data_IF_192853561582
#
_entry.id   IF_192853561582
#
_cell.length_a   1.000
_cell.length_b   1.000
_cell.length_c   1.000
_cell.angle_alpha   90.00
_cell.angle_beta   90.00
_cell.angle_gamma   90.00
#
_symmetry.space_group_name_H-M   'P 1'
#
loop_
_entity.id
_entity.type
_entity.pdbx_description
1 polymer ?
#
# COMPACT_ATOMS: atom_id res chain seq x y z
N UNK A 1 -12.67 13.98 13.28
CA UNK A 1 -13.34 14.57 12.52
C UNK A 1 -14.25 13.88 11.31
N UNK A 2 -15.54 14.11 11.28
CA UNK A 2 -16.26 13.36 10.56
C UNK A 2 -15.75 13.37 8.63
N UNK A 3 -15.95 11.80 8.70
CA UNK A 3 -15.30 11.63 7.03
C UNK A 3 -16.60 11.98 6.31
N UNK A 4 -16.29 12.55 5.11
CA UNK A 4 -17.50 12.26 3.89
C UNK A 4 -18.95 11.40 3.91
N UNK A 5 -17.82 9.95 4.16
CA UNK A 5 -19.13 9.11 4.26
C UNK A 5 -20.05 9.63 5.30
N UNK A 6 -19.68 9.63 6.51
CA UNK A 6 -20.31 9.62 7.72
C UNK A 6 -21.49 10.62 7.39
N UNK A 7 -20.71 11.97 6.93
CA UNK A 7 -21.89 13.19 6.79
C UNK A 7 -22.63 12.80 5.87
N UNK A 8 -22.52 12.10 4.52
CA UNK A 8 -23.53 11.62 3.73
C UNK A 8 -24.44 11.18 4.40
N UNK A 9 -24.27 9.97 5.04
CA UNK A 9 -24.98 9.16 5.58
C UNK A 9 -25.95 9.34 6.51
N UNK A 10 -25.70 10.30 7.45
CA UNK A 10 -26.24 11.32 8.78
C UNK A 10 -26.91 12.13 7.70
N UNK A 11 -27.06 12.81 6.81
CA UNK A 11 -27.63 13.62 5.89
C UNK A 11 -29.13 13.23 5.02
N UNK A 12 -28.65 11.36 5.01
CA UNK A 12 -30.05 10.78 4.52
C UNK A 12 -31.00 10.19 5.41
N UNK A 13 -30.39 10.07 6.68
CA UNK A 13 -31.20 9.39 7.62
C UNK A 13 -31.94 10.49 8.15
N UNK A 14 -31.72 11.62 8.33
CA UNK A 14 -32.59 12.97 8.81
C UNK A 14 -33.70 13.27 8.64
N UNK A 15 -33.98 13.01 7.25
CA UNK A 15 -35.23 12.91 6.48
C UNK A 15 -36.38 12.29 6.80
N UNK A 16 -35.75 11.18 7.47
CA UNK A 16 -36.68 9.94 7.87
C UNK A 16 -37.47 10.21 9.53
N UNK A 17 -36.74 10.59 10.41
CA UNK A 17 -37.33 11.64 11.50
C UNK A 17 -38.15 12.29 11.31
N UNK A 18 -39.46 11.47 11.97
CA UNK A 18 -40.92 12.55 12.01
C UNK A 18 -40.78 13.82 12.88
N UNK A 19 -40.02 14.26 13.68
CA UNK A 19 -40.14 14.79 14.90
C UNK A 19 -38.90 16.35 14.98
N UNK A 20 -39.31 17.25 14.56
CA UNK A 20 -38.64 18.21 14.25
C UNK A 20 -37.55 19.01 14.92
N UNK A 21 -38.38 18.59 16.20
CA UNK A 21 -37.24 18.85 17.44
C UNK A 21 -36.06 17.70 17.46
N UNK A 22 -36.34 16.53 16.86
CA UNK A 22 -35.20 15.71 17.59
C UNK A 22 -34.41 15.39 16.38
N UNK A 23 -34.62 16.53 15.01
CA UNK A 23 -33.85 16.60 13.88
C UNK A 23 -32.47 17.40 14.63
N UNK A 24 -32.79 17.91 15.05
CA UNK A 24 -31.89 19.19 15.55
C UNK A 24 -31.01 18.46 16.34
N UNK A 25 -31.46 17.74 17.61
CA UNK A 25 -30.71 16.61 18.47
C UNK A 25 -29.69 15.81 17.58
N UNK A 26 -30.37 15.09 16.76
CA UNK A 26 -29.83 14.49 16.56
C UNK A 26 -28.63 14.50 15.29
N UNK A 27 -28.94 16.21 14.33
CA UNK A 27 -27.73 16.48 13.80
C UNK A 27 -26.50 16.90 14.63
N UNK A 28 -26.88 17.50 16.15
CA UNK A 28 -25.78 17.63 16.73
C UNK A 28 -24.96 16.74 17.74
N UNK A 29 -25.76 15.83 17.33
CA UNK A 29 -24.59 14.31 18.34
C UNK A 29 -23.80 13.66 17.19
N UNK A 30 -24.45 13.46 16.20
CA UNK A 30 -23.62 12.85 14.58
C UNK A 30 -22.41 13.76 14.14
N UNK A 31 -22.83 14.98 13.94
CA UNK A 31 -22.37 15.98 13.16
C UNK A 31 -20.98 16.76 14.30
N UNK A 32 -21.40 16.86 15.42
CA UNK A 32 -20.83 17.06 16.77
C UNK A 32 -21.65 19.15 16.42
N UNK A 33 -20.47 20.14 16.95
CA UNK A 33 -20.83 21.13 17.03
C UNK A 33 -21.31 21.97 15.59
N UNK A 34 -22.47 22.49 15.67
CA UNK A 34 -22.42 23.37 14.29
C UNK A 34 -22.87 24.42 14.40
N UNK A 35 -22.82 25.40 13.33
CA UNK A 35 -23.46 26.75 12.84
C UNK A 35 -24.61 26.59 13.11
N UNK A 36 -25.50 27.78 13.13
CA UNK A 36 -27.17 27.60 13.01
C UNK A 36 -27.50 27.47 11.33
N UNK A 37 -26.53 28.01 10.44
CA UNK A 37 -26.47 28.21 8.99
C UNK A 37 -27.12 26.48 8.60
N UNK A 38 -25.70 25.86 9.30
CA UNK A 38 -25.62 24.35 9.18
C UNK A 38 -26.38 23.67 9.33
N UNK A 39 -26.97 23.95 10.58
CA UNK A 39 -28.49 23.09 11.09
C UNK A 39 -29.44 23.36 10.48
N UNK A 40 -29.63 24.42 9.16
CA UNK A 40 -31.02 25.12 8.66
C UNK A 40 -30.73 24.32 7.62
N UNK A 41 -29.48 24.07 7.03
CA UNK A 41 -29.20 23.41 5.71
C UNK A 41 -29.32 21.52 5.83
N UNK A 42 -28.86 21.29 6.83
CA UNK A 42 -28.66 20.12 7.51
C UNK A 42 -29.95 19.46 7.34
N UNK A 43 -30.85 19.91 8.56
CA UNK A 43 -32.39 19.66 8.92
C UNK A 43 -32.77 19.76 7.48
N UNK A 44 -32.80 20.09 6.63
CA UNK A 44 -34.25 20.46 5.66
C UNK A 44 -35.02 21.27 6.41
N UNK A 45 -35.43 22.09 7.41
CA UNK A 45 -35.83 23.34 8.20
C UNK A 45 -36.08 24.42 7.84
N UNK A 46 -37.21 25.01 8.18
CA UNK A 46 -37.26 26.08 7.38
C UNK A 46 -36.40 27.38 9.05
N UNK A 47 -35.86 28.36 8.87
CA UNK A 47 -35.02 29.29 9.24
C UNK A 47 -36.14 29.50 11.10
N UNK A 48 -37.12 29.92 10.99
CA UNK A 48 -37.81 29.90 11.94
C UNK A 48 -38.16 28.38 12.64
N UNK A 49 -38.27 27.48 11.81
CA UNK A 49 -38.68 26.16 12.77
C UNK A 49 -37.18 25.58 13.64
N UNK A 50 -36.44 25.91 12.77
CA UNK A 50 -34.70 26.05 13.47
C UNK A 50 -34.54 26.74 14.51
N UNK A 51 -34.77 28.16 14.40
CA UNK A 51 -34.82 29.21 15.39
C UNK A 51 -35.42 28.90 16.62
N UNK A 52 -36.73 28.36 16.58
CA UNK A 52 -38.63 28.05 17.59
C UNK A 52 -37.50 27.02 18.26
N UNK A 53 -36.92 25.68 18.04
CA UNK A 53 -36.54 24.49 18.63
C UNK A 53 -35.22 24.54 19.01
N UNK A 54 -34.31 25.20 18.55
CA UNK A 54 -33.30 25.70 19.39
C UNK A 54 -33.59 26.36 20.77
N UNK A 55 -34.31 27.42 20.42
CA UNK A 55 -34.94 28.68 21.84
C UNK A 55 -35.33 27.12 22.78
N UNK A 56 -35.99 26.31 22.14
CA UNK A 56 -36.83 24.99 22.82
C UNK A 56 -35.76 24.60 23.93
N UNK A 57 -34.88 23.89 22.99
CA UNK A 57 -33.90 22.78 23.92
C UNK A 57 -32.86 23.49 24.56
N UNK A 58 -32.23 24.80 24.03
CA UNK A 58 -31.27 25.61 24.79
C UNK A 58 -32.33 26.14 26.59
N UNK A 59 -33.29 26.02 25.98
CA UNK A 59 -34.30 26.74 27.36
C UNK A 59 -34.58 25.43 28.28
N UNK A 60 -34.53 23.89 27.42
CA UNK A 60 -34.34 22.99 28.38
C UNK A 60 -33.01 22.16 29.10
N UNK A 61 -31.82 23.10 28.80
CA UNK A 61 -30.30 22.06 28.76
C UNK A 61 -29.91 21.37 27.90
N UNK A 62 -30.68 21.06 26.97
CA UNK A 62 -30.53 20.07 25.92
C UNK A 62 -29.80 20.32 24.90
N UNK A 63 -29.39 21.50 24.18
CA UNK A 63 -28.35 22.06 23.16
C UNK A 63 -27.81 23.43 24.21
N UNK A 64 -26.23 23.81 23.66
CA UNK A 64 -25.47 25.00 24.66
C UNK A 64 -25.14 25.58 23.34
N UNK A 65 -24.87 26.78 23.66
CA UNK A 65 -24.78 27.76 22.69
C UNK A 65 -22.89 28.11 22.99
N UNK A 66 -21.64 27.60 22.44
CA UNK A 66 -20.43 28.14 23.19
C UNK A 66 -19.38 28.84 21.95
N UNK A 67 -18.84 29.34 22.24
CA UNK A 67 -17.36 29.89 21.27
C UNK A 67 -16.65 28.23 20.60
N UNK A 68 -16.64 28.28 19.83
CA UNK A 68 -16.16 27.25 19.36
C UNK A 68 -14.55 27.43 18.88
N UNK A 69 -13.30 27.15 19.38
CA UNK A 69 -12.14 27.46 18.94
C UNK A 69 -11.46 26.00 18.44
N UNK A 70 -10.79 26.61 17.02
CA UNK A 70 -10.04 25.70 16.10
C UNK A 70 -8.87 26.07 15.84
N UNK A 71 -7.85 25.87 16.90
CA UNK A 71 -6.40 26.60 16.74
C UNK A 71 -5.78 26.17 15.37
N UNK A 72 -6.09 25.11 15.22
CA UNK A 72 -5.08 24.65 13.92
C UNK A 72 -5.71 25.31 12.04
N UNK A 73 -7.27 25.47 12.51
CA UNK A 73 -7.51 26.34 11.54
C UNK A 73 -8.32 28.01 11.66
N UNK A 74 -7.21 28.53 12.77
CA UNK A 74 -7.65 30.02 12.87
C UNK A 74 -9.19 30.24 13.10
N UNK A 75 -10.02 29.18 13.58
CA UNK A 75 -11.61 29.67 13.41
C UNK A 75 -11.90 29.45 15.27
N UNK A 76 -12.43 30.98 14.99
CA UNK A 76 -13.24 31.35 16.53
C UNK A 76 -14.71 31.95 16.15
N UNK A 77 -15.41 31.01 16.37
CA UNK A 77 -17.32 30.84 15.96
C UNK A 77 -18.09 30.46 16.75
N UNK A 78 -19.40 30.96 17.28
CA UNK A 78 -20.78 30.47 17.27
C UNK A 78 -21.10 29.47 16.94
N UNK A 79 -21.40 27.86 18.23
CA UNK A 79 -21.80 27.09 17.49
C UNK A 79 -22.55 26.36 18.74
N UNK A 80 -23.81 25.17 17.94
CA UNK A 80 -24.34 24.89 19.10
C UNK A 80 -23.86 23.30 19.34
N UNK A 81 -24.63 22.84 20.68
CA UNK A 81 -23.64 21.69 21.19
C UNK A 81 -24.66 21.08 21.75
N UNK A 82 -25.10 19.79 21.12
CA UNK A 82 -25.54 19.00 22.56
C UNK A 82 -24.48 18.68 23.86
N UNK A 83 -25.50 18.80 24.79
CA UNK A 83 -25.49 18.39 26.27
C UNK A 83 -25.87 16.89 26.35
N UNK A 84 -25.42 16.14 27.82
CA UNK A 84 -25.80 14.87 27.90
C UNK A 84 -27.33 14.81 27.85
N UNK A 85 -27.93 15.92 28.62
CA UNK A 85 -29.54 15.55 29.00
C UNK A 85 -30.23 15.55 27.42
N UNK A 86 -29.34 16.67 26.36
CA UNK A 86 -29.89 16.40 24.97
C UNK A 86 -30.12 14.93 24.12
N UNK A 87 -28.96 14.46 24.85
CA UNK A 87 -28.54 12.81 24.32
C UNK A 87 -29.49 11.67 24.97
N UNK A 88 -29.76 11.72 26.44
CA UNK A 88 -30.89 11.23 26.74
C UNK A 88 -32.33 11.53 26.53
N UNK A 89 -32.24 12.81 25.84
CA UNK A 89 -33.68 13.10 25.39
C UNK A 89 -34.08 12.07 23.64
N UNK A 90 -32.58 12.11 23.26
CA UNK A 90 -33.09 11.52 21.88
C UNK A 90 -33.13 9.97 22.19
N UNK A 91 -32.69 9.71 23.43
CA UNK A 91 -32.67 7.73 23.98
C UNK A 91 -34.01 7.56 24.41
N UNK A 92 -34.79 8.77 24.79
CA UNK A 92 -36.37 8.34 25.31
C UNK A 92 -37.90 8.16 24.59
N UNK A 93 -37.26 9.19 23.17
CA UNK A 93 -38.74 9.09 22.67
C UNK A 93 -38.27 8.36 21.16
N UNK A 94 -38.62 7.48 21.37
CA UNK A 94 -38.84 6.16 20.29
C UNK A 94 -38.48 7.00 18.81
N UNK A 95 -37.50 6.47 18.26
CA UNK A 95 -36.71 6.53 16.69
C UNK A 95 -36.67 5.07 16.64
N UNK A 96 -37.82 4.47 15.70
CA UNK A 96 -36.90 3.33 15.87
C UNK A 96 -36.34 2.89 14.48
N UNK A 97 -35.52 1.85 15.36
CA UNK A 97 -34.17 1.23 14.22
C UNK A 97 -33.34 1.92 13.49
N UNK A 98 -31.92 2.57 13.78
CA UNK A 98 -30.70 1.59 13.53
C UNK A 98 -29.64 2.11 14.87
N UNK A 99 -30.04 2.87 15.47
CA UNK A 99 -28.79 3.76 16.66
C UNK A 99 -28.45 2.51 17.31
N UNK A 100 -28.64 1.72 17.91
CA UNK A 100 -28.07 0.83 18.84
C UNK A 100 -27.21 -0.07 18.36
N UNK A 101 -27.04 -0.28 17.16
CA UNK A 101 -25.62 -0.91 16.21
C UNK A 101 -24.82 0.08 16.28
N UNK A 102 -24.58 1.61 16.06
CA UNK A 102 -23.73 2.45 16.44
C UNK A 102 -23.21 2.45 17.71
N UNK A 103 -24.13 2.69 18.58
CA UNK A 103 -23.71 2.68 19.76
C UNK A 103 -23.19 2.00 20.54
N UNK A 104 -23.54 0.35 20.47
CA UNK A 104 -22.86 -0.67 20.35
C UNK A 104 -21.74 -0.64 20.06
N UNK A 105 -21.48 -0.65 18.63
CA UNK A 105 -19.92 -0.53 17.41
C UNK A 105 -19.17 0.15 18.21
N UNK A 106 -18.87 1.80 18.76
CA UNK A 106 -18.58 2.62 18.88
C UNK A 106 -18.08 2.46 20.70
N UNK A 107 -18.90 1.86 21.85
CA UNK A 107 -18.79 1.69 22.85
C UNK A 107 -17.54 0.27 22.66
N UNK A 108 -18.24 -0.80 21.90
CA UNK A 108 -17.29 -2.13 21.55
C UNK A 108 -15.81 -1.76 21.02
N UNK A 109 -15.65 -0.72 20.37
CA UNK A 109 -14.38 -0.16 19.89
C UNK A 109 -13.35 0.68 20.79
N UNK A 110 -13.84 1.34 21.71
CA UNK A 110 -13.67 2.04 22.82
C UNK A 110 -13.62 1.35 23.84
N UNK A 111 -13.68 0.04 24.17
CA UNK A 111 -14.06 -1.20 25.14
C UNK A 111 -12.76 -1.66 24.71
N UNK A 112 -13.13 -1.83 23.26
CA UNK A 112 -11.48 -3.07 23.05
C UNK A 112 -10.34 -2.43 22.83
N UNK A 113 -10.27 -1.29 22.90
CA UNK A 113 -8.99 0.03 23.03
C UNK A 113 -8.40 0.11 24.38
N UNK A 114 -9.63 0.36 25.21
CA UNK A 114 -9.30 0.24 26.34
C UNK A 114 -8.93 -1.20 27.85
N UNK A 115 -9.30 -1.81 26.81
CA UNK A 115 -8.57 -3.01 27.42
C UNK A 115 -7.46 -3.60 26.73
N UNK A 116 -7.28 -3.39 25.43
CA UNK A 116 -5.59 -3.78 24.94
C UNK A 116 -4.51 -2.93 25.54
N UNK A 117 -5.09 -1.23 25.77
CA UNK A 117 -4.10 -0.27 27.00
C UNK A 117 -4.01 -0.61 28.14
N UNK A 118 -4.93 -1.33 28.66
CA UNK A 118 -5.30 -2.22 30.27
C UNK A 118 -4.16 -3.55 30.40
N UNK A 119 -4.32 -4.07 28.77
CA UNK A 119 -3.57 -5.07 29.37
C UNK A 119 -1.79 -4.57 28.31
N UNK A 120 -1.50 -3.63 27.99
CA UNK A 120 -0.17 -3.01 27.93
C UNK A 120 0.06 -2.56 29.21
N UNK A 121 -0.46 -2.48 29.68
CA UNK A 121 -0.34 -1.35 31.10
C UNK A 121 0.63 -2.44 32.33
N UNK A 122 -0.45 -3.72 32.51
CA UNK A 122 -0.40 -4.88 32.88
C UNK A 122 0.90 -5.49 32.96
N UNK A 123 1.51 -5.36 31.56
CA UNK A 123 3.07 -6.29 31.13
C UNK A 123 3.79 -4.69 31.05
N UNK A 124 3.68 -3.54 31.40
CA UNK A 124 4.63 -2.72 31.92
C UNK A 124 5.40 -1.96 30.96
N UNK A 125 4.55 -2.48 29.52
CA UNK A 125 5.19 -1.18 28.55
C UNK A 125 4.51 -0.04 28.76
N UNK A 126 5.73 1.14 28.12
CA UNK A 126 5.87 2.57 28.25
C UNK A 126 4.60 3.09 27.37
N UNK A 127 3.85 4.05 27.34
CA UNK A 127 2.88 5.09 27.17
C UNK A 127 3.09 5.31 26.01
N UNK A 128 4.61 5.72 26.23
CA UNK A 128 4.81 6.13 24.52
C UNK A 128 4.41 5.29 23.20
N UNK A 129 5.25 3.64 24.21
CA UNK A 129 4.80 2.69 23.26
C UNK A 129 3.44 2.11 22.83
N UNK A 130 2.28 2.29 23.72
CA UNK A 130 1.10 2.49 24.26
C UNK A 130 0.50 3.01 22.73
N UNK A 131 0.81 4.58 23.00
CA UNK A 131 0.23 5.41 22.26
C UNK A 131 0.67 5.37 20.77
N UNK A 132 1.81 4.75 20.06
CA UNK A 132 2.11 4.36 18.74
C UNK A 132 1.62 3.42 18.66
N UNK A 133 1.07 2.48 19.33
CA UNK A 133 0.75 0.78 18.63
C UNK A 133 -0.94 1.33 18.53
N UNK A 134 -1.51 1.69 19.73
CA UNK A 134 -2.63 2.47 19.32
C UNK A 134 -3.19 2.90 18.10
N UNK A 135 -1.95 4.23 17.59
CA UNK A 135 -2.40 5.21 16.68
C UNK A 135 -1.83 3.92 15.10
N UNK A 136 -1.17 3.30 15.24
CA UNK A 136 -1.38 1.97 14.40
C UNK A 136 -2.20 0.99 13.72
N UNK A 137 -3.53 1.11 15.33
CA UNK A 137 -4.38 0.58 15.11
C UNK A 137 -5.43 1.34 14.40
N UNK A 138 -5.11 3.19 14.47
CA UNK A 138 -5.88 3.69 13.97
C UNK A 138 -6.33 3.74 12.71
N UNK A 139 -4.75 3.32 12.19
CA UNK A 139 -4.56 3.47 10.86
C UNK A 139 -5.20 2.04 10.04
N UNK A 140 -4.96 1.03 10.73
CA UNK A 140 -5.15 -0.11 10.30
C UNK A 140 -7.05 0.25 10.17
N UNK A 141 -7.79 0.80 10.50
CA UNK A 141 -9.32 1.12 10.76
C UNK A 141 -10.03 0.44 10.84
N UNK A 142 -11.30 0.16 10.76
CA UNK A 142 -12.58 -0.69 10.90
C UNK A 142 -12.25 -2.09 11.25
N UNK A 143 -11.23 -2.34 10.27
CA UNK A 143 -11.13 -3.93 9.11
C UNK A 143 -10.11 -4.54 10.61
N UNK A 144 -9.52 -3.73 11.63
CA UNK A 144 -9.03 -4.74 12.54
C UNK A 144 -9.63 -4.92 13.50
N UNK A 145 -10.80 -4.64 13.36
CA UNK A 145 -11.69 -4.49 14.68
C UNK A 145 -12.62 -6.32 14.70
N UNK A 146 -12.64 -6.41 13.25
CA UNK A 146 -13.06 -7.45 13.17
C UNK A 146 -12.11 -9.06 13.52
N UNK A 147 -10.68 -8.90 13.41
CA UNK A 147 -10.14 -9.55 14.25
C UNK A 147 -10.56 -9.95 15.64
N UNK A 148 -10.86 -11.16 15.79
CA UNK A 148 -11.18 -11.57 17.73
C UNK A 148 -9.89 -11.64 18.30
N UNK A 149 -10.05 -9.84 19.06
CA UNK A 149 -9.40 -9.38 20.55
C UNK A 149 -9.04 -9.88 21.27
N UNK A 150 -7.23 -10.57 21.32
CA UNK A 150 -7.50 -11.27 22.69
C UNK A 150 -6.11 -10.78 23.33
N UNK A 151 -5.51 -11.67 24.00
CA UNK A 151 -4.04 -11.48 24.54
C UNK A 151 -2.84 -11.65 23.85
N UNK A 152 -3.30 -12.67 22.87
CA UNK A 152 -2.34 -13.18 21.75
C UNK A 152 -2.18 -12.24 20.65
N UNK A 153 -3.47 -11.55 20.20
CA UNK A 153 -3.77 -10.06 19.12
C UNK A 153 -2.81 -9.31 19.87
N UNK A 154 -2.91 -9.14 20.78
CA UNK A 154 -1.99 -7.74 21.44
C UNK A 154 -0.71 -7.87 21.87
N UNK A 155 -0.20 -9.10 21.90
CA UNK A 155 1.18 -9.79 22.27
C UNK A 155 2.08 -9.64 20.48
N UNK A 156 1.18 -9.92 19.54
CA UNK A 156 1.57 -9.77 18.00
C UNK A 156 1.81 -8.62 17.93
N UNK A 157 0.27 -7.25 18.23
CA UNK A 157 0.79 -5.80 18.03
C UNK A 157 1.89 -5.61 18.47
N UNK A 158 2.62 -6.15 19.63
CA UNK A 158 3.56 -5.55 20.47
C UNK A 158 5.00 -5.98 19.71
N UNK A 159 4.63 -7.15 19.01
CA UNK A 159 5.87 -7.70 18.45
C UNK A 159 6.47 -7.35 17.23
N UNK A 160 4.90 -6.94 16.23
CA UNK A 160 5.06 -6.44 15.37
C UNK A 160 5.79 -4.60 15.30
N UNK A 161 5.37 -3.92 16.60
CA UNK A 161 6.12 -2.61 16.85
C UNK A 161 7.50 -2.64 16.98
N UNK A 162 7.96 -4.04 17.97
CA UNK A 162 9.23 -4.36 18.53
C UNK A 162 9.93 -4.34 17.49
N UNK A 163 9.60 -5.12 15.59
CA UNK A 163 9.86 -5.50 15.05
C UNK A 163 9.90 -4.60 13.34
N UNK A 164 9.29 -3.44 14.03
CA UNK A 164 9.10 -2.52 13.03
C UNK A 164 10.60 -1.45 12.39
N UNK A 165 10.81 -1.67 10.92
CA UNK A 165 11.88 -1.10 10.39
C UNK A 165 12.33 0.74 11.23
N UNK A 166 10.91 1.08 11.53
CA UNK A 166 10.94 2.41 12.30
C UNK A 166 11.39 2.42 14.09
N UNK A 167 11.39 0.78 14.29
CA UNK A 167 12.16 0.76 15.67
C UNK A 167 13.61 0.24 15.66
N UNK A 168 14.63 0.96 15.00
CA UNK A 168 15.54 0.20 14.93
C UNK A 168 16.96 -0.93 16.12
N UNK A 169 16.38 -0.02 17.09
CA UNK A 169 17.28 0.00 17.94
C UNK A 169 16.39 -1.20 19.27
N UNK A 170 15.04 -1.71 18.72
CA UNK A 170 14.43 -2.93 19.13
C UNK A 170 14.24 -4.17 18.17
N UNK A 171 14.65 -4.79 18.66
CA UNK A 171 14.61 -6.40 17.74
C UNK A 171 14.65 -7.73 18.70
N UNK A 172 13.20 -8.52 18.22
CA UNK A 172 12.74 -9.20 19.42
C UNK A 172 12.84 -10.28 18.62
N UNK A 173 14.08 -11.42 18.82
CA UNK A 173 13.74 -12.80 18.19
C UNK A 173 12.09 -13.21 18.47
N UNK A 174 11.55 -13.88 17.71
CA UNK A 174 10.54 -14.38 17.96
C UNK A 174 10.46 -15.80 19.22
N UNK A 175 11.33 -16.45 19.39
CA UNK A 175 11.52 -17.60 20.08
C UNK A 175 11.66 -16.73 21.71
N UNK A 176 12.47 -15.98 21.23
CA UNK A 176 13.16 -14.83 22.75
C UNK A 176 11.36 -14.27 23.02
N UNK A 177 10.78 -13.91 21.92
CA UNK A 177 9.68 -12.71 22.26
C UNK A 177 8.65 -14.13 22.78
N UNK A 178 8.25 -14.93 22.55
CA UNK A 178 7.85 -15.91 22.47
C UNK A 178 7.89 -16.82 24.34
N UNK A 179 9.48 -16.78 24.66
CA UNK A 179 9.59 -17.21 26.00
C UNK A 179 9.22 -16.13 26.69
N UNK A 180 9.42 -14.86 26.62
CA UNK A 180 9.27 -13.69 27.93
C UNK A 180 8.10 -13.61 28.31
N UNK A 181 7.15 -13.80 26.70
CA UNK A 181 6.24 -13.40 26.95
C UNK A 181 4.26 -14.60 27.21
N UNK A 182 5.52 -15.55 27.25
CA UNK A 182 5.27 -17.30 27.77
C UNK A 182 4.12 -17.07 26.69
N UNK A 183 4.23 -17.08 25.35
CA UNK A 183 3.01 -16.98 24.58
C UNK A 183 3.79 -18.30 23.02
N UNK A 184 3.08 -19.26 22.87
CA UNK A 184 3.03 -19.88 21.91
C UNK A 184 3.81 -19.15 20.16
N UNK A 185 4.91 -19.84 20.08
CA UNK A 185 5.44 -19.42 18.31
C UNK A 185 4.11 -19.46 17.57
N UNK A 186 3.40 -20.72 17.62
CA UNK A 186 2.57 -20.61 16.86
C UNK A 186 1.00 -19.57 16.50
N UNK A 187 0.85 -18.90 17.83
CA UNK A 187 -0.02 -18.27 17.72
C UNK A 187 0.43 -16.79 17.44
N UNK A 188 1.64 -16.28 17.66
CA UNK A 188 2.26 -15.06 16.78
C UNK A 188 2.25 -15.11 15.45
N UNK A 189 2.63 -16.64 14.59
CA UNK A 189 2.54 -16.59 13.32
C UNK A 189 0.91 -16.60 12.83
N UNK A 190 0.03 -16.97 13.46
CA UNK A 190 -1.35 -17.46 13.30
C UNK A 190 -2.04 -15.81 13.43
N UNK A 191 -1.39 -15.05 13.94
CA UNK A 191 -2.27 -13.69 14.38
C UNK A 191 -1.18 -12.54 13.47
N UNK A 192 -0.14 -12.55 13.01
CA UNK A 192 0.88 -12.39 11.76
C UNK A 192 0.20 -12.32 10.72
N UNK A 193 -0.04 -13.67 10.34
CA UNK A 193 -0.70 -13.92 8.75
C UNK A 193 -2.16 -13.56 9.02
N UNK A 194 -2.91 -13.29 9.87
CA UNK A 194 -4.27 -12.71 9.99
C UNK A 194 -4.36 -11.19 9.56
N UNK A 195 -3.04 -10.56 10.34
CA UNK A 195 -3.18 -9.17 10.41
C UNK A 195 -2.72 -8.46 9.17
N UNK A 196 -1.76 -10.02 8.37
CA UNK A 196 -1.15 -9.56 6.85
C UNK A 196 -1.98 -9.56 6.21
N UNK A 197 -3.40 -10.89 6.07
CA UNK A 197 -3.86 -11.36 4.87
C UNK A 197 -5.32 -10.41 5.05
N UNK A 198 -5.53 -9.72 5.97
CA UNK A 198 -7.04 -8.32 6.20
C UNK A 198 -7.21 -7.07 5.94
N UNK A 199 -5.98 -6.80 4.84
CA UNK A 199 -5.48 -5.43 3.98
C UNK A 199 -5.78 -4.23 4.82
N UNK A 200 -4.75 -4.79 6.16
CA UNK A 200 -4.97 -3.48 7.03
C UNK A 200 -3.61 -2.58 7.00
N UNK A 201 -3.03 -2.44 5.68
CA UNK A 201 -1.91 -1.74 4.98
C UNK A 201 -0.79 -2.35 5.62
N UNK A 202 -0.03 -3.28 6.46
CA UNK A 202 0.85 -4.01 6.82
C UNK A 202 2.02 -4.70 5.65
N UNK A 203 2.79 -4.29 5.86
CA UNK A 203 3.86 -5.18 4.88
C UNK A 203 5.00 -5.70 5.88
N UNK A 204 5.39 -6.93 5.15
CA UNK A 204 6.43 -7.63 6.02
C UNK A 204 7.30 -8.89 5.28
N UNK A 205 8.62 -7.90 5.17
CA UNK A 205 10.24 -8.90 4.54
C UNK A 205 11.03 -9.50 5.61
N UNK A 206 11.56 -10.58 4.92
CA UNK A 206 12.54 -11.49 5.98
C UNK A 206 13.69 -10.82 5.39
N UNK A 207 15.04 -10.87 6.41
CA UNK A 207 16.18 -11.46 6.68
C UNK A 207 17.04 -12.54 7.16
N UNK A 208 16.74 -13.46 6.58
CA UNK A 208 16.80 -14.77 7.62
C UNK A 208 15.38 -15.27 7.84
N UNK A 209 16.07 -15.62 9.38
CA UNK A 209 15.24 -15.71 10.72
C UNK A 209 14.51 -14.19 11.01
N UNK A 210 15.19 -13.18 10.56
CA UNK A 210 14.85 -11.99 11.36
C UNK A 210 13.43 -11.61 10.42
N UNK A 211 11.96 -11.42 10.97
CA UNK A 211 11.13 -10.71 10.00
C UNK A 211 10.74 -9.02 10.56
N UNK A 212 10.58 -8.28 9.62
CA UNK A 212 10.87 -6.63 9.45
C UNK A 212 9.44 -6.61 9.16
N UNK A 213 8.53 -5.22 9.70
CA UNK A 213 7.11 -4.69 9.67
C UNK A 213 7.39 -3.42 9.58
N UNK A 214 6.40 -2.81 8.77
CA UNK A 214 5.80 -1.47 8.23
C UNK A 214 4.50 -1.15 7.85
N UNK A 215 4.19 0.01 8.05
CA UNK A 215 2.64 0.06 7.69
C UNK A 215 2.49 1.32 6.64
N UNK A 216 1.69 1.16 5.28
CA UNK A 216 1.46 1.81 4.70
C UNK A 216 1.80 3.20 5.44
N UNK A 217 0.47 4.07 5.81
CA UNK A 217 0.93 5.34 6.26
C UNK A 217 1.76 5.81 7.21
N UNK A 218 2.87 4.79 7.62
CA UNK A 218 3.50 5.45 8.88
C UNK A 218 5.00 6.29 7.18
N UNK A 219 6.09 6.20 8.03
CA UNK A 219 6.88 7.78 7.62
C UNK A 219 7.25 6.50 6.00
N UNK A 220 7.88 5.37 6.63
CA UNK A 220 8.61 4.73 5.51
C UNK A 220 7.64 3.97 4.58
N UNK A 221 6.49 3.72 4.75
CA UNK A 221 5.36 3.33 3.63
C UNK A 221 4.63 4.43 3.10
N UNK A 222 4.65 5.77 3.64
CA UNK A 222 4.42 7.06 3.01
C UNK A 222 5.46 6.99 1.63
N UNK A 223 6.51 7.48 2.00
CA UNK A 223 7.72 7.89 1.27
C UNK A 223 7.99 7.01 0.43
N UNK A 224 7.55 5.47 0.41
CA UNK A 224 8.51 4.19 -0.19
C UNK A 224 7.05 4.41 -1.47
N UNK A 225 5.68 4.63 -1.23
CA UNK A 225 4.75 4.48 -1.82
C UNK A 225 4.64 6.04 -2.64
N UNK A 226 5.15 6.70 -2.14
CA UNK A 226 5.50 8.06 -3.12
C UNK A 226 6.40 8.23 -4.22
N UNK A 227 7.72 8.07 -3.85
CA UNK A 227 8.93 7.98 -4.41
C UNK A 227 8.51 6.56 -5.41
N UNK A 228 7.79 5.31 -5.58
CA UNK A 228 7.56 4.14 -6.41
C UNK A 228 6.79 5.26 -7.83
N UNK A 229 5.43 6.14 -6.90
CA UNK A 229 4.70 6.94 -8.20
C UNK A 229 5.00 7.33 -8.81
N UNK A 230 6.07 8.43 -7.95
CA UNK A 230 6.91 9.53 -8.47
C UNK A 230 7.88 9.03 -10.15
N UNK A 231 8.67 8.11 -9.62
CA UNK A 231 9.29 7.34 -10.69
C UNK A 231 8.25 6.60 -11.47
N UNK A 232 7.15 5.64 -11.44
CA UNK A 232 6.58 5.16 -12.52
C UNK A 232 5.64 6.12 -13.35
N UNK A 233 5.45 7.80 -12.87
CA UNK A 233 5.18 8.79 -13.85
C UNK A 233 6.04 9.19 -14.43
N UNK A 234 7.06 9.51 -14.07
CA UNK A 234 8.24 10.11 -14.85
C UNK A 234 8.27 8.87 -15.67
N UNK A 235 8.70 7.36 -15.56
CA UNK A 235 8.84 6.47 -16.54
C UNK A 235 7.67 6.90 -17.72
N UNK A 236 6.41 6.71 -17.54
CA UNK A 236 5.16 7.09 -18.34
C UNK A 236 5.30 7.81 -19.08
N UNK A 237 5.96 9.08 -18.58
CA UNK A 237 5.66 10.30 -19.19
C UNK A 237 7.56 10.27 -20.41
N UNK A 238 8.28 9.45 -19.84
CA UNK A 238 9.45 9.54 -20.95
C UNK A 238 9.50 8.98 -22.12
N UNK A 239 7.99 7.58 -21.79
CA UNK A 239 8.03 6.39 -22.61
C UNK A 239 6.79 6.71 -23.52
N UNK A 240 6.09 8.57 -23.04
CA UNK A 240 5.15 9.22 -24.04
C UNK A 240 6.21 9.86 -24.98
N UNK A 241 7.07 10.45 -24.95
CA UNK A 241 8.11 11.52 -25.48
C UNK A 241 8.98 10.57 -26.61
N UNK A 242 9.59 9.40 -26.13
CA UNK A 242 10.34 8.29 -26.48
C UNK A 242 9.83 8.13 -27.73
N UNK A 243 9.77 7.67 -29.12
CA UNK A 243 8.96 7.33 -30.35
C UNK A 243 9.23 5.76 -30.07
N UNK A 244 10.46 5.33 -29.86
CA UNK A 244 10.47 3.82 -30.09
C UNK A 244 10.95 3.04 -28.61
N UNK A 245 10.84 3.52 -27.22
CA UNK A 245 10.73 3.20 -26.40
C UNK A 245 9.17 2.24 -25.69
N UNK A 246 9.20 0.86 -25.03
CA UNK A 246 8.07 0.35 -25.00
C UNK A 246 8.34 0.22 -22.78
N UNK A 247 7.11 0.68 -23.09
CA UNK A 247 6.89 0.51 -21.12
C UNK A 247 7.72 -1.20 -20.63
N UNK A 248 7.24 -2.31 -21.48
CA UNK A 248 8.45 -3.14 -21.61
C UNK A 248 9.88 -3.15 -21.25
N UNK A 249 10.51 -2.06 -21.45
CA UNK A 249 12.10 -1.62 -21.47
C UNK A 249 12.29 -0.96 -19.70
N UNK A 250 11.10 -0.83 -18.72
CA UNK A 250 11.73 -0.37 -17.67
C UNK A 250 12.80 -1.22 -17.00
N UNK A 251 13.38 -1.13 -16.23
CA UNK A 251 14.27 -1.78 -15.54
C UNK A 251 13.74 -1.41 -14.13
N UNK A 252 12.99 -3.15 -13.65
CA UNK A 252 12.69 -2.79 -12.46
C UNK A 252 13.80 -2.85 -11.21
N UNK A 253 14.42 -3.20 -11.66
CA UNK A 253 15.53 -4.04 -10.79
C UNK A 253 16.36 -1.64 -10.15
N UNK A 254 16.83 -1.44 -11.30
CA UNK A 254 17.17 -0.19 -11.47
C UNK A 254 16.05 0.81 -10.10
N UNK A 255 14.90 1.07 -10.84
CA UNK A 255 13.77 1.61 -10.32
C UNK A 255 14.12 1.73 -8.77
N UNK A 256 13.63 0.19 -8.31
CA UNK A 256 14.07 -0.39 -6.95
C UNK A 256 15.38 -0.07 -6.32
N UNK A 257 16.24 -0.10 -7.24
CA UNK A 257 17.36 0.74 -6.39
C UNK A 257 17.36 1.93 -6.08
N UNK A 258 17.46 3.03 -6.84
CA UNK A 258 17.07 4.55 -6.63
C UNK A 258 15.98 5.01 -5.94
N UNK A 259 15.10 4.06 -5.27
CA UNK A 259 13.93 4.29 -4.33
C UNK A 259 14.78 4.07 -2.92
N UNK A 260 15.57 2.84 -3.06
CA UNK A 260 15.82 2.36 -1.73
C UNK A 260 17.20 3.51 -1.52
N UNK A 261 18.24 3.80 -2.53
CA UNK A 261 18.91 4.44 -2.04
C UNK A 261 18.28 5.99 -1.65
N UNK A 262 17.18 6.63 -2.12
CA UNK A 262 16.44 7.71 -1.43
C UNK A 262 16.07 7.43 0.09
N UNK A 263 15.54 6.22 0.19
CA UNK A 263 15.38 6.43 1.37
C UNK A 263 16.30 5.64 2.60
N UNK A 264 17.73 5.37 1.90
CA UNK A 264 18.89 5.36 2.87
C UNK A 264 19.41 6.85 3.04
N UNK A 265 19.46 7.69 2.07
CA UNK A 265 19.71 9.36 2.26
C UNK A 265 18.60 9.77 3.89
N UNK A 266 17.61 9.34 2.93
CA UNK A 266 16.10 9.36 4.19
C UNK A 266 16.53 9.23 5.56
N UNK A 267 17.33 8.10 5.94
CA UNK A 267 17.83 7.47 7.23
C UNK A 267 16.31 6.64 7.71
N UNK A 268 15.84 6.63 6.43
CA UNK A 268 14.23 5.53 6.65
C UNK A 268 15.05 3.83 6.49
N UNK A 269 15.58 3.35 5.96
CA UNK A 269 16.27 2.32 6.20
C UNK A 269 18.03 2.04 6.11
N UNK A 270 18.93 0.86 6.36
CA UNK A 270 19.92 0.96 6.78
C UNK A 270 20.62 -0.59 5.55
N UNK A 271 22.45 0.15 5.18
CA UNK A 271 22.49 -0.86 4.36
C UNK A 271 23.74 -1.08 5.40
N UNK A 272 24.06 -2.30 5.34
CA UNK A 272 25.28 -3.13 6.06
C UNK A 272 26.59 -2.04 6.31
N UNK A 273 26.80 -2.29 7.50
CA UNK A 273 27.98 -1.84 8.19
C UNK A 273 29.10 -2.79 8.53
N UNK A 274 29.87 -3.68 7.61
CA UNK A 274 31.16 -4.25 8.03
C UNK A 274 32.20 -3.78 9.18
N UNK A 275 31.89 -2.62 9.38
CA UNK A 275 33.07 -1.92 10.93
C UNK A 275 32.08 -2.08 11.90
N UNK A 276 30.48 -2.53 12.54
CA UNK A 276 29.96 -2.18 13.26
C UNK A 276 29.06 -3.74 13.15
N UNK A 277 29.49 -4.69 12.38
CA UNK A 277 28.75 -6.11 12.36
C UNK A 277 27.52 -6.14 11.92
N UNK A 278 26.33 -4.32 12.06
CA UNK A 278 25.47 -4.51 11.35
C UNK A 278 24.86 -4.93 10.33
N UNK A 279 24.06 -6.03 10.00
CA UNK A 279 23.67 -6.46 8.80
C UNK A 279 22.35 -5.36 8.74
N UNK A 280 22.70 -5.32 7.07
CA UNK A 280 21.82 -3.85 6.38
C UNK A 280 20.49 -4.96 6.00
N UNK A 281 19.24 -3.80 6.16
CA UNK A 281 17.60 -4.59 5.20
C UNK A 281 17.90 -4.11 3.87
N UNK A 282 18.82 -3.32 3.18
CA UNK A 282 18.34 -2.49 1.66
C UNK A 282 18.25 -3.78 1.09
N UNK A 283 19.07 -4.73 0.76
CA UNK A 283 18.73 -5.92 -0.33
C UNK A 283 17.40 -6.68 0.03
N UNK A 284 17.20 -7.13 1.31
CA UNK A 284 15.74 -7.69 1.02
C UNK A 284 14.39 -6.33 0.95
N UNK A 285 14.34 -5.38 1.33
CA UNK A 285 13.75 -4.02 1.14
C UNK A 285 13.37 -3.81 -0.68
N UNK A 286 14.78 -3.90 -0.99
CA UNK A 286 14.74 -3.73 -2.53
C UNK A 286 13.82 -4.27 -3.48
N UNK A 287 14.11 -5.57 -2.90
CA UNK A 287 13.21 -6.98 -3.65
C UNK A 287 11.16 -6.33 -3.09
N UNK A 288 11.27 -6.16 -2.24
CA UNK A 288 9.65 -5.71 -1.34
C UNK A 288 9.71 -4.89 -2.26
N UNK A 289 10.23 -3.98 -2.35
CA UNK A 289 10.17 -2.22 -3.63
C UNK A 289 9.44 -2.83 -5.09
N UNK A 290 10.12 -3.91 -5.54
CA UNK A 290 10.35 -4.62 -6.65
C UNK A 290 8.87 -4.95 -7.06
N UNK A 291 8.02 -6.07 -5.96
CA UNK A 291 6.63 -6.37 -5.42
C UNK A 291 5.97 -5.32 -5.54
N UNK A 292 6.04 -3.89 -4.96
CA UNK A 292 5.10 -3.07 -4.67
C UNK A 292 5.13 -1.90 -5.89
N UNK A 293 6.49 -1.63 -6.92
CA UNK A 293 6.24 -1.56 -8.06
C UNK A 293 5.35 -1.93 -9.15
N UNK A 294 5.32 -3.24 -9.24
CA UNK A 294 4.23 -3.87 -10.25
C UNK A 294 2.96 -3.63 -9.91
N UNK A 295 2.72 -4.15 -8.99
CA UNK A 295 1.54 -3.32 -7.57
C UNK A 295 0.85 -2.21 -8.09
N UNK A 296 1.75 -1.30 -7.71
CA UNK A 296 1.19 -0.09 -7.46
C UNK A 296 0.86 0.36 -9.48
N UNK A 297 2.10 0.06 -10.24
CA UNK A 297 2.07 -0.16 -11.97
C UNK A 297 0.64 -0.69 -12.31
N UNK A 298 0.20 -1.71 -11.84
CA UNK A 298 -1.44 -2.39 -11.97
C UNK A 298 -2.32 -1.76 -11.88
N UNK A 299 -2.20 -0.61 -10.50
CA UNK A 299 -3.28 -0.10 -9.65
C UNK A 299 -3.33 1.20 -10.83
N UNK A 300 -2.24 1.43 -11.33
CA UNK A 300 -2.35 2.84 -12.55
C UNK A 300 -2.42 2.32 -13.88
N UNK A 301 -3.31 1.32 -14.04
CA UNK A 301 -3.80 0.48 -15.28
C UNK A 301 -2.55 0.20 -16.43
N UNK A 302 -1.45 0.31 -15.87
CA UNK A 302 -0.30 -0.54 -16.88
C UNK A 302 -0.76 -2.10 -17.08
N UNK A 303 -0.83 -2.52 -18.54
CA UNK A 303 -1.19 -3.49 -19.07
C UNK A 303 -0.45 -4.63 -18.88
N UNK A 304 -1.33 -5.64 -18.08
CA UNK A 304 -0.16 -7.22 -17.53
C UNK A 304 0.77 -8.00 -18.50
N UNK A 305 0.31 -7.72 -19.82
CA UNK A 305 1.10 -8.13 -20.44
C UNK A 305 2.78 -7.74 -20.40
N UNK A 306 2.57 -6.30 -20.32
CA UNK A 306 3.90 -5.01 -19.92
C UNK A 306 4.62 -5.02 -18.68
N UNK A 307 3.31 -6.10 -17.82
CA UNK A 307 4.19 -5.68 -16.12
C UNK A 307 4.51 -7.30 -16.33
N UNK A 308 4.49 -8.13 -16.63
CA UNK A 308 5.02 -9.37 -17.00
C UNK A 308 6.42 -9.58 -17.98
N UNK A 309 7.09 -8.63 -18.71
CA UNK A 309 7.95 -8.74 -19.39
C UNK A 309 9.08 -7.89 -18.26
N UNK A 310 8.41 -6.94 -17.58
CA UNK A 310 8.92 -6.09 -16.93
C UNK A 310 9.64 -7.26 -15.97
N UNK A 311 8.74 -8.02 -15.47
CA UNK A 311 9.08 -8.88 -14.06
C UNK A 311 10.44 -10.33 -14.63
N UNK A 312 9.71 -10.60 -15.79
CA UNK A 312 11.03 -11.15 -16.35
C UNK A 312 12.09 -10.75 -16.45
N UNK A 313 12.48 -9.37 -16.25
CA UNK A 313 14.09 -8.87 -16.24
C UNK A 313 14.84 -8.53 -15.42
N UNK A 314 14.28 -9.04 -14.69
CA UNK A 314 14.66 -8.43 -13.16
C UNK A 314 15.61 -9.81 -12.33
N UNK A 315 17.09 -9.51 -12.25
CA UNK A 315 17.28 -10.45 -11.83
C UNK A 315 17.53 -10.91 -10.49
N UNK A 316 17.16 -10.03 -9.21
CA UNK A 316 16.74 -9.82 -8.34
C UNK A 316 15.88 -10.90 -7.81
N UNK A 317 14.54 -10.40 -8.03
CA UNK A 317 13.74 -11.67 -8.12
C UNK A 317 13.33 -12.57 -8.53
N UNK A 318 14.31 -13.35 -9.51
CA UNK A 318 14.66 -14.18 -10.30
C UNK A 318 15.06 -15.37 -9.08
N UNK A 319 16.00 -14.58 -8.95
CA UNK A 319 17.19 -15.57 -7.29
C UNK A 319 16.22 -16.02 -6.01
N UNK A 320 14.81 -14.89 -5.82
CA UNK A 320 14.65 -14.70 -4.85
C UNK A 320 13.47 -16.03 -4.60
N UNK A 321 13.90 -17.26 -3.29
CA UNK A 321 12.70 -18.35 -3.14
C UNK A 321 11.50 -17.59 -3.36
N UNK A 322 10.11 -18.26 -4.41
CA UNK A 322 8.92 -18.03 -4.61
C UNK A 322 9.07 -16.67 -4.98
N UNK A 323 9.67 -15.85 -5.48
CA UNK A 323 9.73 -14.61 -5.92
C UNK A 323 8.60 -14.27 -7.32
N UNK A 324 9.18 -15.17 -8.26
CA UNK A 324 8.56 -15.27 -9.94
C UNK A 324 6.76 -15.47 -9.09
N UNK A 325 6.81 -16.43 -8.43
CA UNK A 325 5.31 -17.28 -8.35
C UNK A 325 4.13 -15.74 -7.66
N UNK A 326 5.02 -15.18 -6.94
CA UNK A 326 4.41 -14.03 -6.11
C UNK A 326 3.98 -12.87 -7.35
N UNK A 327 5.11 -12.68 -7.98
CA UNK A 327 4.91 -11.56 -8.95
C UNK A 327 3.67 -11.99 -10.32
N UNK A 328 3.89 -13.05 -10.35
CA UNK A 328 2.57 -13.48 -11.28
C UNK A 328 1.49 -13.96 -10.75
N UNK A 329 1.18 -13.85 -9.48
CA UNK A 329 0.13 -13.95 -8.26
C UNK A 329 -0.41 -12.39 -8.43
N UNK A 330 0.45 -11.30 -8.04
CA UNK A 330 0.26 -9.60 -8.41
C UNK A 330 -0.18 -9.07 -9.58
N UNK A 331 0.71 -9.60 -10.54
CA UNK A 331 0.00 -9.76 -11.97
C UNK A 331 -1.54 -9.95 -12.36
N UNK A 332 -1.63 -10.83 -11.50
CA UNK A 332 -2.88 -11.82 -12.16
C UNK A 332 -4.22 -11.02 -10.92
N UNK A 333 -4.02 -10.10 -10.46
CA UNK A 333 -4.84 -9.42 -9.25
C UNK A 333 -5.11 -10.49 -7.64
N UNK A 334 -4.18 -11.28 -7.91
CA UNK A 334 -4.33 -11.86 -6.36
C UNK A 334 -4.09 -11.02 -5.06
N UNK A 335 -5.04 -11.57 -4.45
CA UNK A 335 -5.19 -10.52 -2.93
C UNK A 335 -4.27 -11.34 -1.60
N UNK A 336 -3.43 -12.03 -2.00
CA UNK A 336 -2.82 -13.22 -0.76
C UNK A 336 -2.09 -11.96 -0.36
N UNK A 337 -1.68 -11.90 0.90
CA UNK A 337 -0.39 -10.96 1.56
C UNK A 337 0.81 -11.78 0.73
N UNK A 338 1.11 -13.30 0.99
CA UNK A 338 2.38 -13.64 0.25
C UNK A 338 2.86 -13.15 -0.53
N UNK A 339 2.15 -12.63 -1.22
CA UNK A 339 2.58 -12.09 -2.84
C UNK A 339 3.07 -10.69 -2.98
N UNK A 340 2.67 -10.08 -1.98
CA UNK A 340 3.63 -8.87 -1.50
C UNK A 340 4.62 -9.08 -0.25
N UNK A 341 4.83 -9.79 0.50
CA UNK A 341 5.70 -9.96 1.17
C UNK A 341 6.34 -11.08 1.22
N UNK A 342 7.75 -10.77 1.50
CA UNK A 342 8.65 -12.34 1.45
C UNK A 342 8.61 -13.27 2.56
N UNK A 343 8.04 -14.01 2.53
CA UNK A 343 7.66 -15.33 3.69
C UNK A 343 7.76 -16.78 3.22
N UNK A 344 8.86 -17.19 3.46
CA UNK A 344 8.98 -18.26 3.26
C UNK A 344 7.75 -19.20 3.44
N UNK A 345 7.17 -19.86 2.62
CA UNK A 345 6.23 -20.26 2.64
C UNK A 345 6.20 -22.22 3.40
N UNK A 346 6.14 -22.80 3.99
CA UNK A 346 6.63 -24.38 3.97
C UNK A 346 5.87 -25.11 3.39
N UNK A 347 4.48 -24.50 3.07
CA UNK A 347 3.43 -25.32 1.97
C UNK A 347 3.08 -24.77 1.21
N UNK A 348 3.62 -23.72 0.10
CA UNK A 348 3.14 -23.38 -1.12
C UNK A 348 2.94 -24.40 -1.79
N UNK A 349 1.59 -25.73 -1.85
CA UNK A 349 1.38 -26.75 -2.83
C UNK A 349 1.83 -25.76 -4.26
N UNK A 350 2.26 -26.26 -4.97
CA UNK A 350 2.89 -25.74 -6.49
C UNK A 350 1.57 -26.19 -7.46
N UNK A 351 0.80 -25.16 -7.16
CA UNK A 351 -0.57 -24.65 -7.92
C UNK A 351 -0.20 -24.65 -9.29
N UNK A 352 -0.22 -25.91 -10.12
CA UNK A 352 0.38 -25.84 -12.05
C UNK A 352 -0.06 -24.64 -12.59
N UNK A 353 0.97 -23.60 -12.35
CA UNK A 353 1.37 -22.15 -13.00
C UNK A 353 0.46 -22.17 -14.58
N UNK A 354 0.31 -23.00 -14.74
CA UNK A 354 -0.11 -23.28 -16.35
C UNK A 354 -1.68 -23.42 -16.37
N UNK A 355 -2.48 -23.53 -15.45
CA UNK A 355 -4.10 -23.72 -15.30
C UNK A 355 -4.32 -22.24 -15.73
N UNK A 356 -3.47 -20.97 -14.88
CA UNK A 356 -4.27 -19.41 -14.79
C UNK A 356 -4.09 -18.68 -16.07
N UNK A 357 -3.11 -19.58 -16.73
CA UNK A 357 -2.77 -18.80 -18.65
C UNK A 357 -4.00 -18.68 -19.36
N UNK A 358 -4.92 -18.21 -19.29
CA UNK A 358 -6.03 -18.32 -20.06
C UNK A 358 -5.38 -17.65 -21.44
N UNK A 359 -4.77 -16.52 -21.56
CA UNK A 359 -4.71 -15.52 -22.16
C UNK A 359 -3.41 -15.44 -22.69
N UNK A 360 -2.19 -16.24 -22.16
CA UNK A 360 -0.94 -16.33 -23.01
C UNK A 360 -0.87 -17.71 -23.80
N UNK A 361 -0.49 -17.02 -24.89
CA UNK A 361 0.56 -18.18 -25.80
C UNK A 361 1.65 -19.14 -25.86
N UNK A 362 2.62 -18.24 -25.62
CA UNK A 362 3.71 -18.08 -25.20
C UNK A 362 4.83 -17.47 -25.20
N UNK A 363 5.67 -17.70 -25.28
CA UNK A 363 6.92 -16.63 -25.06
C UNK A 363 7.71 -16.84 -26.66
N UNK A 364 8.30 -15.39 -26.91
CA UNK A 364 8.86 -15.23 -28.12
C UNK A 364 10.56 -16.14 -28.10
N UNK A 365 10.96 -16.94 -28.71
CA UNK A 365 11.81 -17.47 -29.22
C UNK A 365 12.88 -16.89 -29.12
N UNK A 366 13.32 -15.37 -29.43
CA UNK A 366 14.68 -14.96 -29.71
C UNK A 366 14.57 -13.45 -28.60
N UNK A 367 13.50 -13.06 -27.78
CA UNK A 367 13.75 -12.03 -26.85
C UNK A 367 12.52 -12.38 -25.59
N UNK A 368 12.48 -13.41 -25.24
CA UNK A 368 11.63 -13.69 -24.03
C UNK A 368 9.86 -13.00 -23.91
N UNK A 369 9.75 -12.17 -25.19
CA UNK A 369 8.96 -11.40 -24.84
C UNK A 369 7.21 -11.89 -24.93
N UNK A 370 6.22 -12.04 -24.12
CA UNK A 370 4.94 -12.86 -23.77
C UNK A 370 4.56 -12.39 -24.86
N UNK A 371 3.64 -13.66 -25.57
CA UNK A 371 2.93 -13.67 -27.32
C UNK A 371 1.71 -14.25 -26.57
N UNK A 372 0.63 -12.95 -26.22
CA UNK A 372 -1.19 -13.74 -25.90
C UNK A 372 -1.56 -14.12 -27.10
N UNK A 373 -2.82 -15.18 -26.74
CA UNK A 373 -3.50 -15.82 -27.70
C UNK A 373 -4.38 -15.48 -28.85
N UNK A 374 -4.39 -13.78 -28.28
CA UNK A 374 -5.25 -12.65 -29.15
C UNK A 374 -4.18 -12.25 -29.84
N UNK A 375 -3.48 -12.43 -29.71
CA UNK A 375 -1.96 -11.99 -30.32
C UNK A 375 -1.96 -12.67 -32.31
N UNK A 376 -2.43 -11.71 -33.19
CA UNK A 376 -2.82 -13.04 -34.27
C UNK A 376 -1.22 -12.55 -35.31
N UNK A 377 -0.37 -11.58 -34.80
CA UNK A 377 0.97 -11.29 -35.34
C UNK A 377 1.83 -12.69 -35.35
N UNK A 378 2.55 -13.03 -36.00
CA UNK A 378 3.60 -14.07 -36.26
C UNK A 378 4.66 -12.83 -36.28
N UNK A 379 5.05 -11.92 -35.64
CA UNK A 379 5.92 -11.01 -35.61
C UNK A 379 6.14 -10.59 -34.87
N UNK A 380 7.05 -10.69 -33.59
CA UNK A 380 7.52 -10.29 -31.90
C UNK A 380 7.24 -8.46 -32.83
N UNK A 381 6.96 -8.33 -31.84
CA UNK A 381 6.78 -6.27 -31.50
C UNK A 381 8.15 -6.07 -30.80
N UNK A 382 8.68 -6.73 -30.51
CA UNK A 382 10.04 -6.14 -29.59
C UNK A 382 11.30 -6.55 -30.28
N UNK A 383 11.37 -7.45 -31.29
CA UNK A 383 12.44 -8.35 -31.63
C UNK A 383 12.29 -7.82 -32.80
N UNK A 384 11.28 -7.29 -33.53
CA UNK A 384 10.70 -7.76 -35.33
C UNK A 384 10.75 -9.65 -35.67
N UNK A 385 11.31 -10.44 -34.90
CA UNK A 385 11.06 -11.90 -35.28
C UNK A 385 9.66 -12.64 -35.78
N UNK A 386 9.79 -12.86 -36.80
CA UNK A 386 8.99 -13.35 -37.53
C UNK A 386 8.96 -15.15 -37.01
N UNK A 387 8.07 -15.32 -36.26
CA UNK A 387 7.92 -17.22 -35.80
C UNK A 387 6.62 -17.46 -35.67
N UNK A 388 7.09 -19.14 -35.83
CA UNK A 388 5.52 -20.07 -36.17
C UNK A 388 4.88 -20.32 -34.75
N UNK A 389 3.93 -20.49 -34.13
CA UNK A 389 3.06 -20.30 -32.91
C UNK A 389 3.95 -22.04 -32.27
N UNK A 390 4.23 -22.84 -33.48
CA UNK A 390 4.88 -24.06 -32.78
C UNK A 390 6.44 -23.94 -31.76
N UNK A 391 6.84 -22.65 -32.40
CA UNK A 391 8.28 -21.88 -32.05
C UNK A 391 8.38 -21.63 -30.16
N UNK A 392 7.39 -20.97 -30.45
CA UNK A 392 6.77 -20.61 -28.99
C UNK A 392 7.16 -21.15 -27.52
N UNK A 393 8.13 -20.49 -26.91
CA UNK A 393 8.95 -20.96 -25.74
C UNK A 393 7.57 -21.38 -24.61
N UNK A 394 7.59 -22.02 -24.35
CA UNK A 394 5.82 -22.58 -23.27
C UNK A 394 7.32 -22.47 -21.65
N UNK A 395 8.28 -22.14 -21.78
CA UNK A 395 8.85 -22.66 -20.57
C UNK A 395 9.45 -20.85 -19.68
N UNK A 396 9.04 -20.76 -18.46
CA UNK A 396 8.96 -19.41 -17.65
C UNK A 396 10.61 -18.86 -17.64
N UNK A 397 11.34 -20.13 -16.99
CA UNK A 397 12.61 -19.97 -17.24
C UNK A 397 13.65 -19.63 -18.44
N UNK A 398 13.37 -20.66 -19.43
CA UNK A 398 13.78 -20.30 -20.67
C UNK A 398 13.67 -18.91 -21.00
N UNK A 399 12.57 -18.10 -21.16
CA UNK A 399 11.96 -17.15 -21.45
C UNK A 399 12.52 -16.24 -20.83
N UNK A 400 12.43 -16.29 -19.34
CA UNK A 400 12.99 -14.93 -18.96
C UNK A 400 15.02 -14.96 -18.80
N UNK A 401 15.70 -16.17 -19.52
CA UNK A 401 17.11 -16.32 -19.15
C UNK A 401 17.49 -15.24 -21.02
N UNK A 402 16.65 -15.84 -21.75
CA UNK A 402 16.20 -14.78 -22.91
C UNK A 402 15.75 -13.62 -22.98
N UNK A 403 15.43 -12.67 -22.46
CA UNK A 403 14.52 -11.87 -22.20
C UNK A 403 15.74 -10.88 -21.23
N UNK A 404 16.70 -11.50 -20.64
CA UNK A 404 17.91 -10.97 -19.48
C UNK A 404 18.93 -10.82 -20.64
N UNK A 405 18.86 -11.71 -21.43
CA UNK A 405 19.89 -11.73 -22.58
C UNK A 405 19.81 -10.95 -23.37
N UNK A 406 18.72 -10.91 -24.21
CA UNK A 406 18.14 -9.68 -25.29
C UNK A 406 18.54 -8.56 -24.55
N UNK A 407 17.92 -7.80 -22.98
CA UNK A 407 17.72 -6.53 -22.62
C UNK A 407 19.71 -6.15 -22.59
N UNK A 408 20.48 -7.34 -22.14
CA UNK A 408 22.20 -6.86 -22.09
C UNK A 408 22.37 -6.63 -23.61
N UNK A 409 22.42 -7.46 -24.76
CA UNK A 409 22.51 -6.93 -25.50
C UNK A 409 21.95 -5.59 -26.38
N UNK A 410 20.97 -5.42 -26.11
CA UNK A 410 20.29 -4.25 -26.53
C UNK A 410 21.10 -3.07 -25.56
N UNK A 411 21.30 -2.96 -24.11
CA UNK A 411 21.97 -1.75 -23.97
C UNK A 411 23.58 -1.78 -24.23
N UNK A 412 24.31 -2.94 -24.85
CA UNK A 412 25.07 -2.77 -25.39
C UNK A 412 25.56 -2.04 -26.87
N UNK A 413 24.35 -2.26 -27.59
CA UNK A 413 24.23 -1.93 -28.64
C UNK A 413 23.58 -0.58 -28.43
N UNK A 414 23.57 0.35 -27.50
CA UNK A 414 23.03 1.35 -27.19
C UNK A 414 24.03 2.34 -26.56
N UNK A 415 25.68 1.89 -26.35
CA UNK A 415 26.32 2.39 -25.41
C UNK A 415 27.34 3.67 -26.59
N UNK A 416 27.42 4.44 -26.01
CA UNK A 416 28.01 5.56 -26.69
C UNK A 416 29.45 5.35 -26.79
N UNK A 417 30.27 4.59 -27.85
CA UNK A 417 31.68 5.43 -28.35
C UNK A 417 31.89 6.42 -28.79
N UNK A 418 33.55 6.70 -28.82
CA UNK A 418 33.71 7.31 -29.22
C UNK A 418 33.67 7.03 -31.35
N UNK A 419 33.49 8.16 -31.81
CA UNK A 419 33.66 7.64 -33.37
C UNK A 419 34.60 6.86 -34.01
N UNK A 420 35.34 5.54 -34.63
CA UNK A 420 36.37 5.03 -35.12
C UNK A 420 37.05 6.20 -35.77
N UNK A 421 36.70 7.20 -36.30
CA UNK A 421 37.60 7.86 -37.06
C UNK A 421 38.09 8.81 -36.23
N UNK A 422 39.61 8.56 -36.23
CA UNK A 422 40.72 9.29 -35.63
C UNK A 422 41.08 10.94 -35.33
N UNK A 423 40.01 11.53 -36.47
CA UNK A 423 39.56 12.75 -36.99
C UNK A 423 37.96 13.18 -36.50
N UNK A 424 37.57 12.40 -35.49
CA UNK A 424 35.68 12.48 -35.25
C UNK A 424 35.83 12.12 -33.63
N UNK A 425 35.74 13.72 -32.95
CA UNK A 425 35.37 12.98 -31.77
C UNK A 425 33.77 13.26 -31.10
N UNK A 426 33.28 12.61 -32.00
CA UNK A 426 31.84 13.00 -31.82
C UNK A 426 31.22 11.36 -31.23
N UNK A 427 30.78 11.31 -30.14
CA UNK A 427 30.04 9.97 -29.22
C UNK A 427 28.61 9.58 -30.49
N UNK A 428 28.88 8.37 -30.38
CA UNK A 428 28.30 7.81 -30.96
C UNK A 428 27.39 6.38 -30.90
N UNK A 429 26.15 6.06 -30.99
CA UNK A 429 25.68 4.50 -30.75
C UNK A 429 25.99 3.10 -31.74
N UNK A 430 26.59 2.25 -30.30
CA UNK A 430 27.07 1.11 -31.12
C UNK A 430 25.73 0.26 -32.45
N UNK A 431 24.79 0.97 -32.34
CA UNK A 431 23.89 0.20 -33.02
C UNK A 431 23.44 1.12 -34.63
N UNK A 432 24.39 1.81 -34.34
CA UNK A 432 24.11 2.99 -35.36
C UNK A 432 24.62 2.49 -36.40
N UNK A 433 24.94 2.51 -37.78
CA UNK A 433 25.39 1.93 -38.99
C UNK A 433 26.81 2.67 -39.82
N UNK A 434 26.26 4.46 -39.38
CA UNK A 434 27.47 5.26 -39.76
C UNK A 434 27.58 6.62 -38.48
N UNK A 435 28.73 7.18 -38.42
CA UNK A 435 28.72 8.33 -37.64
C UNK A 435 28.00 9.35 -38.53
N UNK A 436 27.15 10.12 -37.77
CA UNK A 436 26.45 11.40 -38.36
C UNK A 436 26.84 12.59 -39.07
N UNK A 437 28.39 12.62 -37.94
CA UNK A 437 29.65 13.76 -37.99
C UNK A 437 30.11 13.73 -39.17
N UNK A 438 30.54 12.22 -39.03
CA UNK A 438 31.66 12.08 -40.25
C UNK A 438 31.36 10.79 -41.67
N UNK A 439 30.50 10.33 -41.67
CA UNK A 439 29.99 9.32 -42.07
C UNK A 439 30.41 7.67 -42.18
N UNK A 440 31.89 8.02 -40.99
CA UNK A 440 32.02 6.50 -41.03
C UNK A 440 31.76 5.49 -40.45
N UNK A 441 31.29 3.94 -41.42
CA UNK A 441 31.25 2.89 -40.62
C UNK A 441 31.43 2.80 -39.28
N UNK A 442 30.08 1.98 -38.26
CA UNK A 442 30.41 1.42 -37.27
C UNK A 442 31.02 -0.14 -37.41
N UNK A 443 31.78 -0.28 -36.79
CA UNK A 443 31.75 -1.82 -36.83
C UNK A 443 31.79 -2.37 -36.09
N UNK A 444 30.86 -3.28 -36.48
CA UNK A 444 30.00 -3.87 -35.14
C UNK A 444 30.80 -5.45 -34.77
N UNK A 445 30.67 -5.49 -32.98
CA UNK A 445 31.50 -6.72 -32.56
C UNK A 445 31.38 -7.70 -33.07
#
# INVERSE_FOLDING_TARGET
MVTAKVKEKVLSEIKKIDQNDLRILYLLRNLGPLRFTNIIEYSGLSRSTVSKYIKLHTSKNNVEKKIYRNNSKNIQEQRYFITDLGTEKLGEDDISYDESLYFSEINDLISNLSELKNFYKEISVAESIITDITRNIINMGENYFLIEQNRDLYLTLFYIYNNSVLTRDFKFEITEFCKHYNVKKLRIDFYVDRLLSSDLGLYMFSRGEDKFFFHREDVLGVSTIRLIKDNLINEIVELSIAEDKMISDLDLDKLAEEITENLLEMELIWDANESQGISGIKEPFEMLVEKMIIKNALEMGIPKTSLMDIALQSKKLLKAEGGKNSLYNIINNSERYEDLNLVSISESEETELFQSLKLLRGFCPKCGKTVLKNDLSNICVRCGLNFDIKELLSDIEAASELSVAYKIASLEEEKEIECPNPNCNYQIKLNWDVCPNCLTPIIKP
#
